data_IF_501190580133
#
_entry.id   IF_501190580133
#
_cell.length_a   1.000
_cell.length_b   1.000
_cell.length_c   1.000
_cell.angle_alpha   90.00
_cell.angle_beta   90.00
_cell.angle_gamma   90.00
#
_symmetry.space_group_name_H-M   'P 1'
#
loop_
_entity.id
_entity.type
_entity.pdbx_description
1 polymer ?
#
# COMPACT_ATOMS: atom_id res chain seq x y z
N UNK A 1 22.81 8.61 22.96
CA UNK A 1 22.38 7.59 22.68
C UNK A 1 22.93 7.12 21.23
N UNK A 2 22.91 6.01 20.93
CA UNK A 2 22.89 5.76 19.31
C UNK A 2 21.71 5.85 18.24
N UNK A 3 21.16 6.53 17.78
CA UNK A 3 20.37 6.31 16.33
C UNK A 3 20.68 5.08 15.82
N UNK A 4 19.30 4.43 15.78
CA UNK A 4 19.76 2.98 15.50
C UNK A 4 18.86 3.63 13.79
N UNK A 5 20.09 2.89 12.41
CA UNK A 5 20.20 3.17 11.38
C UNK A 5 18.90 3.13 10.42
N UNK A 6 18.10 4.29 10.21
CA UNK A 6 16.83 4.31 9.35
C UNK A 6 17.23 3.44 7.93
N UNK A 7 17.19 2.31 7.97
CA UNK A 7 16.51 1.21 7.10
C UNK A 7 15.14 0.71 6.33
N UNK A 8 14.86 1.22 6.87
CA UNK A 8 13.33 0.54 7.36
C UNK A 8 12.01 1.27 6.12
N UNK A 9 12.17 2.62 5.18
CA UNK A 9 11.06 2.87 4.45
C UNK A 9 10.80 1.90 3.40
N UNK A 10 11.48 0.77 3.13
CA UNK A 10 10.99 0.30 1.62
C UNK A 10 10.19 -1.39 2.45
N UNK A 11 10.05 -1.14 3.59
CA UNK A 11 8.97 -2.52 4.36
C UNK A 11 7.76 -1.84 4.79
N UNK A 12 6.99 -0.79 4.67
CA UNK A 12 6.00 0.05 5.03
C UNK A 12 5.45 0.04 3.83
N UNK A 13 5.77 0.00 2.41
CA UNK A 13 4.65 0.32 1.05
C UNK A 13 4.39 -0.93 0.80
N UNK A 14 4.97 -2.44 1.26
CA UNK A 14 4.21 -3.76 0.76
C UNK A 14 2.96 -3.86 1.49
N UNK A 15 3.02 -3.34 2.74
CA UNK A 15 2.53 -3.77 3.68
C UNK A 15 1.20 -2.68 3.47
N UNK A 16 1.29 -1.19 3.22
CA UNK A 16 0.21 -0.45 2.55
C UNK A 16 -0.70 -1.08 1.13
N UNK A 17 0.34 -1.75 0.62
CA UNK A 17 -0.97 -1.92 -0.38
C UNK A 17 -1.53 -3.01 -0.53
N UNK A 18 -1.12 -4.55 -0.01
CA UNK A 18 -1.63 -5.35 0.98
C UNK A 18 -2.97 -4.74 1.89
N UNK A 19 -3.05 -4.22 2.71
CA UNK A 19 -4.05 -3.08 3.39
C UNK A 19 -4.95 -2.85 2.25
N UNK A 20 -4.60 -2.04 1.40
CA UNK A 20 -5.72 -1.17 0.48
C UNK A 20 -6.71 -2.15 -0.14
N UNK A 21 -5.38 -3.29 -0.79
CA UNK A 21 -6.18 -4.76 -1.19
C UNK A 21 -7.04 -5.04 -0.59
N UNK A 22 -7.14 -5.41 0.91
CA UNK A 22 -8.17 -5.87 1.67
C UNK A 22 -9.13 -5.09 1.79
N UNK A 23 -9.19 -3.48 1.73
CA UNK A 23 -9.80 -2.67 2.42
C UNK A 23 -11.05 -2.52 0.67
N UNK A 24 -9.89 -2.21 -0.07
CA UNK A 24 -10.80 -1.57 -1.51
C UNK A 24 -11.49 -2.49 -2.29
N UNK A 25 -10.71 -4.16 -2.87
CA UNK A 25 -11.26 -5.31 -3.28
C UNK A 25 -11.93 -6.39 -2.82
N UNK A 26 -13.06 -6.54 -3.47
CA UNK A 26 -13.69 -7.51 -2.67
C UNK A 26 -13.27 -8.82 -3.12
N UNK A 27 -12.72 -9.26 -2.00
CA UNK A 27 -12.10 -10.39 -2.20
C UNK A 27 -12.39 -11.91 -1.09
N UNK A 28 -12.52 -13.04 -1.20
CA UNK A 28 -12.97 -14.24 -1.03
C UNK A 28 -11.95 -14.88 -0.55
N UNK A 29 -11.35 -15.22 -0.65
CA UNK A 29 -9.28 -15.84 -0.52
C UNK A 29 -8.63 -14.90 -1.05
N UNK A 30 -7.00 -15.32 -0.74
CA UNK A 30 -6.18 -14.64 -0.64
C UNK A 30 -5.34 -14.62 -2.42
N UNK A 31 -5.82 -15.95 -2.91
CA UNK A 31 -5.66 -15.99 -3.93
C UNK A 31 -6.14 -14.66 -5.04
N UNK A 32 -7.68 -14.13 -4.69
CA UNK A 32 -8.20 -12.87 -5.51
C UNK A 32 -7.35 -11.88 -4.92
N UNK A 33 -6.76 -11.90 -3.91
CA UNK A 33 -5.91 -10.54 -3.61
C UNK A 33 -4.53 -10.76 -4.49
N UNK A 34 -3.85 -11.57 -4.58
CA UNK A 34 -2.79 -11.60 -5.19
C UNK A 34 -2.61 -12.91 -6.09
N UNK A 35 -1.32 -12.74 -7.07
CA UNK A 35 -0.75 -14.16 -7.45
C UNK A 35 -0.01 -14.83 -6.51
N UNK A 36 0.05 -15.63 -6.29
CA UNK A 36 1.28 -16.89 -5.86
C UNK A 36 2.27 -16.17 -5.81
N UNK A 37 2.97 -15.72 -7.37
CA UNK A 37 4.65 -15.63 -7.99
C UNK A 37 4.37 -13.95 -7.79
N UNK A 38 3.57 -13.54 -7.96
CA UNK A 38 3.25 -11.69 -7.68
C UNK A 38 3.74 -11.16 -6.54
N UNK A 39 4.07 -9.95 -6.11
CA UNK A 39 4.18 -9.28 -5.36
C UNK A 39 3.00 -8.02 -5.04
N UNK A 40 3.14 -7.79 -3.93
CA UNK A 40 1.85 -6.99 -3.42
C UNK A 40 2.09 -5.48 -3.79
N UNK A 41 2.45 -5.17 -4.14
CA UNK A 41 3.08 -3.96 -4.71
C UNK A 41 2.50 -4.00 -6.11
N UNK A 42 2.95 -5.17 -7.18
CA UNK A 42 2.47 -5.55 -8.29
C UNK A 42 0.72 -5.64 -8.60
N UNK A 43 0.02 -6.51 -7.47
CA UNK A 43 -1.00 -6.69 -7.75
C UNK A 43 -1.77 -5.12 -7.09
N UNK A 44 -1.28 -4.32 -6.17
CA UNK A 44 -1.81 -3.38 -5.95
C UNK A 44 -1.84 -2.37 -7.37
N UNK A 45 -0.81 -2.01 -7.60
CA UNK A 45 -0.50 -1.57 -9.28
C UNK A 45 -1.30 -1.95 -10.58
N UNK A 46 -1.66 -2.98 -10.28
CA UNK A 46 -2.56 -4.36 -11.03
C UNK A 46 -4.16 -3.71 -11.05
N UNK A 47 -4.55 -3.28 -9.57
CA UNK A 47 -5.68 -2.81 -8.84
C UNK A 47 -6.09 -1.45 -9.11
N UNK A 48 -5.06 -0.47 -9.01
CA UNK A 48 -5.23 0.62 -9.44
C UNK A 48 -5.56 1.05 -10.54
N UNK A 49 -4.73 0.05 -11.61
CA UNK A 49 -5.11 0.62 -13.30
C UNK A 49 -6.87 0.23 -13.22
N UNK A 50 -7.32 -0.88 -12.90
CA UNK A 50 -8.50 -1.04 -12.90
C UNK A 50 -9.54 -0.98 -12.22
N UNK A 51 -9.54 0.59 -11.01
CA UNK A 51 -10.10 0.49 -10.11
C UNK A 51 -10.82 2.00 -10.41
N UNK A 52 -12.28 1.83 -10.44
CA UNK A 52 -12.74 3.72 -10.22
C UNK A 52 -11.81 4.66 -9.63
N UNK A 53 -11.97 6.13 -10.97
CA UNK A 53 -11.46 7.43 -10.33
C UNK A 53 -11.68 7.17 -8.91
N UNK A 54 -13.22 7.43 -8.36
CA UNK A 54 -13.35 7.82 -6.98
C UNK A 54 -11.93 6.80 -6.03
N UNK A 55 -11.59 5.54 -6.17
CA UNK A 55 -11.10 4.54 -5.67
C UNK A 55 -9.42 5.16 -5.26
N UNK A 56 -9.36 5.61 -6.80
CA UNK A 56 -7.85 6.22 -7.00
C UNK A 56 -7.73 7.16 -6.26
N UNK A 57 -8.74 8.25 -6.35
CA UNK A 57 -9.02 9.44 -5.58
C UNK A 57 -8.61 9.53 -3.81
N UNK A 58 -9.15 8.50 -3.36
CA UNK A 58 -8.72 7.92 -1.77
C UNK A 58 -7.80 7.92 -1.62
N UNK A 59 -7.09 6.49 -2.48
CA UNK A 59 -5.94 5.92 -2.31
C UNK A 59 -4.42 7.17 -2.72
N UNK A 60 -5.33 8.13 -3.26
CA UNK A 60 -4.16 9.51 -3.12
C UNK A 60 -3.90 9.99 -2.18
N UNK A 61 -5.26 10.36 -1.38
CA UNK A 61 -5.67 11.09 -0.30
C UNK A 61 -4.87 10.14 1.27
N UNK A 62 -4.92 9.00 1.39
CA UNK A 62 -4.16 7.91 2.21
C UNK A 62 -2.87 7.86 2.24
N UNK A 63 -2.46 7.93 0.55
CA UNK A 63 -1.12 8.23 0.52
C UNK A 63 -0.40 9.67 0.80
N UNK A 64 -1.10 10.84 0.54
CA UNK A 64 -0.62 12.33 1.09
C UNK A 64 -0.65 11.91 2.68
N UNK A 65 -1.60 11.40 3.74
CA UNK A 65 -1.73 11.50 4.78
C UNK A 65 -0.61 10.69 6.02
N UNK A 66 -0.25 9.43 4.70
CA UNK A 66 0.76 8.70 5.11
C UNK A 66 2.35 9.59 4.78
N UNK A 67 2.65 10.51 3.81
CA UNK A 67 3.93 10.99 3.60
C UNK A 67 3.50 12.29 4.45
N UNK A 68 2.67 13.22 5.32
CA UNK A 68 2.57 13.63 5.65
C UNK A 68 3.04 13.51 7.29
N UNK A 69 2.54 12.27 7.66
CA UNK A 69 3.13 11.44 8.98
C UNK A 69 4.42 11.01 9.24
N UNK A 70 4.99 10.37 8.22
CA UNK A 70 6.68 10.22 7.84
C UNK A 70 7.54 11.60 8.14
N UNK A 71 6.75 12.87 7.81
CA UNK A 71 7.69 13.85 7.53
C UNK A 71 7.51 14.62 8.81
N UNK A 72 6.78 14.46 9.85
CA UNK A 72 6.64 14.67 11.07
C UNK A 72 7.87 14.01 12.48
N UNK A 73 7.90 12.93 11.45
CA UNK A 73 9.29 12.32 12.56
C UNK A 73 10.47 12.24 11.93
N UNK A 74 10.98 13.27 11.32
CA UNK A 74 12.12 14.18 10.95
C UNK A 74 12.82 15.00 12.28
#
# INVERSE_FOLDING_TARGET
GPRMPRRDQEYIYPKYCRLMLILFKPWRSVSDLKQTTQSWIESFETFRRTCDEKIIAILNNMQILHECKDSRDD
#
